data_IF_888667025739
#
_entry.id   IF_888667025739
#
_cell.length_a   1.000
_cell.length_b   1.000
_cell.length_c   1.000
_cell.angle_alpha   90.00
_cell.angle_beta   90.00
_cell.angle_gamma   90.00
#
_symmetry.space_group_name_H-M   'P 1'
#
loop_
_entity.id
_entity.type
_entity.pdbx_description
1 polymer ?
#
# COMPACT_ATOMS: atom_id res chain seq x y z
N UNK A 1 9.47 33.54 9.50
CA UNK A 1 11.24 33.96 9.56
C UNK A 1 11.45 32.62 8.76
N UNK A 2 11.48 33.57 7.74
CA UNK A 2 12.41 32.71 6.45
C UNK A 2 13.37 32.49 6.85
N UNK A 3 14.36 31.66 7.21
CA UNK A 3 16.13 31.76 7.23
C UNK A 3 16.60 31.88 6.32
N UNK A 4 17.06 33.13 6.12
CA UNK A 4 18.09 33.44 4.55
C UNK A 4 18.93 32.22 4.53
N UNK A 5 18.58 31.20 3.59
CA UNK A 5 19.54 30.36 3.39
C UNK A 5 20.59 31.32 2.54
N UNK A 6 21.36 32.11 3.15
CA UNK A 6 22.37 33.14 2.68
C UNK A 6 24.07 32.21 2.95
N UNK A 7 24.25 31.60 1.71
CA UNK A 7 25.40 31.56 1.27
C UNK A 7 26.35 30.73 2.03
N UNK A 8 26.14 29.45 1.99
CA UNK A 8 27.21 28.40 2.52
C UNK A 8 26.32 27.21 1.59
N UNK A 9 27.47 26.75 0.97
CA UNK A 9 27.60 25.17 0.19
C UNK A 9 26.35 25.27 -0.99
N UNK A 10 25.52 25.76 -1.19
CA UNK A 10 24.53 25.44 -2.43
C UNK A 10 25.15 24.44 -3.43
N UNK A 11 26.72 24.02 -3.83
CA UNK A 11 27.22 22.92 -4.68
C UNK A 11 27.17 22.17 -4.16
N UNK A 12 26.73 21.49 -3.05
CA UNK A 12 26.97 20.47 -2.18
C UNK A 12 25.92 19.50 -2.02
N UNK A 13 24.36 20.52 -2.23
CA UNK A 13 22.65 19.60 -1.93
C UNK A 13 22.19 19.71 -3.48
N UNK A 14 21.96 18.68 -3.51
CA UNK A 14 20.97 18.08 -4.75
C UNK A 14 19.62 18.19 -4.22
N UNK A 15 18.48 18.30 -5.46
CA UNK A 15 17.28 18.62 -5.43
C UNK A 15 16.38 17.70 -6.35
N UNK A 16 17.69 16.88 -7.18
CA UNK A 16 16.93 16.27 -8.33
C UNK A 16 15.59 14.93 -8.05
N UNK A 17 16.29 14.56 -6.85
CA UNK A 17 15.61 13.14 -6.06
C UNK A 17 14.03 12.91 -6.22
N UNK A 18 13.37 14.08 -6.33
CA UNK A 18 11.81 14.32 -6.06
C UNK A 18 11.10 14.77 -7.48
N UNK A 19 12.19 14.93 -8.19
CA UNK A 19 11.84 15.26 -9.74
C UNK A 19 10.98 17.03 -9.68
N UNK A 20 10.04 17.27 -8.38
CA UNK A 20 9.55 18.60 -7.83
C UNK A 20 9.60 18.73 -6.88
N UNK A 21 10.20 18.64 -5.85
CA UNK A 21 10.12 18.99 -4.10
C UNK A 21 11.65 19.48 -3.86
N UNK A 22 11.71 20.85 -3.98
CA UNK A 22 13.04 21.56 -3.53
C UNK A 22 13.07 21.58 -2.04
N UNK A 23 11.82 21.15 -0.76
CA UNK A 23 11.36 21.08 0.15
C UNK A 23 12.62 20.36 0.94
N UNK A 24 13.20 19.60 0.19
CA UNK A 24 14.14 18.74 1.00
C UNK A 24 15.83 18.19 0.77
N UNK A 25 16.40 19.16 0.49
CA UNK A 25 18.20 18.77 0.11
C UNK A 25 18.86 17.60 1.60
N UNK A 26 19.30 17.36 0.20
CA UNK A 26 20.08 16.02 0.74
C UNK A 26 21.49 16.36 0.21
N UNK A 27 22.05 15.80 1.17
CA UNK A 27 24.00 16.12 0.61
C UNK A 27 24.16 15.42 -0.78
N UNK A 28 25.06 15.83 -1.41
CA UNK A 28 25.10 15.36 -3.21
C UNK A 28 25.47 13.58 -2.84
N UNK A 29 26.36 13.64 -2.25
CA UNK A 29 27.11 12.16 -2.01
C UNK A 29 25.77 11.23 -1.09
N UNK A 30 25.29 11.43 -0.92
CA UNK A 30 23.61 11.00 -0.50
C UNK A 30 22.94 11.16 -2.02
N UNK A 31 22.69 11.83 -2.30
CA UNK A 31 21.61 11.77 -3.58
C UNK A 31 22.48 10.86 -4.80
N UNK A 32 23.63 10.49 -4.53
CA UNK A 32 24.59 9.86 -5.66
C UNK A 32 24.25 8.53 -5.35
N UNK A 33 24.29 7.96 -3.74
CA UNK A 33 24.41 6.93 -3.20
C UNK A 33 22.51 6.44 -3.73
N UNK A 34 21.59 7.05 -3.50
CA UNK A 34 20.36 6.82 -3.93
C UNK A 34 20.14 6.68 -4.92
N UNK A 35 20.75 7.20 -6.24
CA UNK A 35 20.70 7.33 -7.84
C UNK A 35 21.73 6.15 -8.09
N UNK A 36 22.56 5.52 -7.63
CA UNK A 36 22.83 4.24 -7.69
C UNK A 36 22.26 2.88 -7.26
N UNK A 37 21.77 3.16 -5.62
CA UNK A 37 20.69 2.25 -5.31
C UNK A 37 19.39 1.88 -6.45
N UNK A 38 19.11 2.97 -7.04
CA UNK A 38 17.86 2.65 -7.65
C UNK A 38 18.41 2.14 -9.43
N UNK A 39 19.57 2.43 -9.77
CA UNK A 39 19.83 1.95 -10.72
C UNK A 39 20.22 0.11 -10.26
N UNK A 40 20.40 0.05 -9.46
CA UNK A 40 20.82 -1.30 -8.90
C UNK A 40 18.98 -2.43 -9.19
N UNK A 41 18.32 -1.40 -8.45
CA UNK A 41 17.10 -2.17 -8.08
C UNK A 41 15.99 -1.80 -9.04
N UNK A 42 16.30 -1.10 -10.21
CA UNK A 42 15.74 -0.31 -11.24
C UNK A 42 14.59 -1.40 -11.74
N UNK A 43 14.39 -2.57 -11.80
CA UNK A 43 13.43 -3.64 -11.74
C UNK A 43 11.82 -3.36 -11.06
N UNK A 44 12.44 -2.87 -9.63
CA UNK A 44 11.23 -2.62 -8.62
C UNK A 44 11.11 -1.19 -8.41
N UNK A 45 11.17 -0.34 -9.72
CA UNK A 45 10.43 1.29 -9.89
C UNK A 45 9.43 0.65 -10.60
N UNK A 46 8.41 0.11 -10.43
CA UNK A 46 6.94 -0.35 -11.26
C UNK A 46 6.28 1.07 -11.64
N UNK A 47 6.05 0.90 -13.06
CA UNK A 47 4.85 1.90 -13.20
C UNK A 47 3.95 1.31 -13.24
N UNK A 48 2.93 1.35 -13.09
CA UNK A 48 1.56 0.48 -12.71
C UNK A 48 0.76 0.51 -13.54
N UNK A 49 0.51 1.34 -14.85
CA UNK A 49 0.29 1.23 -15.96
C UNK A 49 -0.34 0.34 -16.72
N UNK A 50 0.78 -0.12 -16.83
CA UNK A 50 1.17 -1.32 -18.15
C UNK A 50 1.48 -2.88 -17.79
N UNK A 51 1.49 -3.54 -16.43
CA UNK A 51 1.34 -4.42 -15.31
C UNK A 51 -0.01 -5.17 -15.44
N UNK A 52 -0.28 -6.49 -15.12
CA UNK A 52 -1.27 -7.00 -14.10
C UNK A 52 -0.84 -7.19 -12.50
N UNK A 53 -1.91 -7.15 -11.58
CA UNK A 53 -1.58 -7.62 -10.32
C UNK A 53 -0.78 -8.66 -10.65
N UNK A 54 -0.93 -9.92 -10.95
CA UNK A 54 0.15 -11.23 -11.19
C UNK A 54 1.57 -10.41 -11.12
N UNK A 55 1.93 -9.87 -12.29
CA UNK A 55 2.96 -9.23 -12.70
C UNK A 55 3.91 -8.27 -11.26
N UNK A 56 3.11 -7.26 -10.44
CA UNK A 56 3.39 -6.62 -9.83
C UNK A 56 3.80 -7.54 -8.34
N UNK A 57 2.35 -7.79 -8.33
CA UNK A 57 2.81 -9.08 -6.96
C UNK A 57 4.33 -10.07 -6.88
N UNK A 58 4.23 -10.75 -8.31
CA UNK A 58 5.90 -11.21 -8.19
C UNK A 58 6.94 -10.51 -8.38
N UNK A 59 6.40 -9.45 -8.96
CA UNK A 59 8.12 -8.39 -8.52
C UNK A 59 8.54 -7.75 -7.35
N UNK A 60 7.12 -7.81 -6.87
CA UNK A 60 7.25 -7.04 -4.86
C UNK A 60 7.34 -7.55 -4.11
N UNK A 61 6.90 -9.36 -4.25
CA UNK A 61 7.37 -10.33 -3.89
C UNK A 61 8.64 -11.05 -3.50
N UNK A 62 9.23 -10.47 -4.78
CA UNK A 62 10.81 -10.49 -5.49
C UNK A 62 11.94 -10.39 -3.47
N UNK A 63 12.67 -11.53 -3.80
CA UNK A 63 13.70 -11.21 -2.81
C UNK A 63 14.73 -9.58 -2.47
N UNK A 64 14.78 -9.87 -3.98
CA UNK A 64 15.08 -8.60 -4.36
C UNK A 64 14.12 -7.04 -4.27
N UNK A 65 13.16 -7.12 -4.65
CA UNK A 65 12.29 -5.99 -4.06
C UNK A 65 11.60 -5.93 -2.57
N UNK A 66 12.10 -7.07 -2.10
CA UNK A 66 11.66 -6.64 -0.45
C UNK A 66 13.28 -5.96 0.24
N UNK A 67 14.06 -6.63 -0.42
CA UNK A 67 15.43 -5.51 0.35
C UNK A 67 15.18 -4.40 -0.33
N UNK A 68 14.75 -3.73 -0.89
CA UNK A 68 14.54 -2.36 -1.87
C UNK A 68 13.58 -1.77 -1.04
N UNK A 69 12.41 -2.12 -1.08
CA UNK A 69 11.45 -1.36 -0.08
C UNK A 69 11.86 -1.15 1.15
N UNK A 70 12.77 -2.52 2.19
CA UNK A 70 12.65 -2.37 3.68
C UNK A 70 14.26 -1.28 3.92
N UNK A 71 14.89 -1.20 3.00
CA UNK A 71 15.99 -0.15 2.78
C UNK A 71 15.99 1.26 3.05
N UNK A 72 15.82 1.74 4.23
CA UNK A 72 15.64 3.50 4.60
C UNK A 72 16.95 4.04 3.94
N UNK A 73 16.61 4.88 3.76
CA UNK A 73 17.29 6.62 3.40
C UNK A 73 18.29 6.57 4.66
N UNK A 74 18.09 6.48 5.96
CA UNK A 74 18.63 7.03 6.88
C UNK A 74 19.74 5.53 7.23
N UNK A 75 19.66 4.64 6.80
CA UNK A 75 20.89 3.70 7.26
C UNK A 75 21.67 3.55 6.29
N UNK A 76 21.75 4.52 5.03
CA UNK A 76 22.67 4.54 3.79
C UNK A 76 23.97 5.75 4.51
N UNK A 77 25.05 5.16 4.78
CA UNK A 77 26.11 5.81 5.06
C UNK A 77 26.60 7.46 4.86
N UNK A 78 26.24 7.20 3.07
CA UNK A 78 26.23 8.96 2.46
C UNK A 78 25.23 9.57 3.27
N UNK A 79 24.01 9.00 3.77
CA UNK A 79 23.04 9.98 4.27
C UNK A 79 22.68 10.20 5.64
N UNK A 80 24.14 9.71 6.43
CA UNK A 80 23.79 10.28 8.00
C UNK A 80 24.25 11.39 8.05
N UNK A 81 25.01 12.31 7.20
CA UNK A 81 24.91 13.49 7.95
C UNK A 81 24.26 14.50 6.77
N UNK A 82 22.88 14.11 6.17
CA UNK A 82 21.86 15.00 5.47
C UNK A 82 20.95 15.32 6.42
N UNK A 83 20.31 16.02 6.39
CA UNK A 83 19.20 16.96 6.49
C UNK A 83 18.42 15.41 7.56
N UNK A 84 17.97 15.29 8.85
CA UNK A 84 17.36 14.33 9.24
C UNK A 84 16.02 13.83 8.62
N UNK A 85 15.26 15.23 8.68
CA UNK A 85 13.83 15.09 8.47
C UNK A 85 13.50 15.43 6.68
N UNK A 86 14.76 15.55 6.06
CA UNK A 86 14.62 15.27 4.71
C UNK A 86 14.89 14.21 4.76
N UNK A 87 15.65 12.97 4.99
CA UNK A 87 15.79 11.66 4.82
C UNK A 87 14.61 10.90 5.57
N UNK A 88 14.06 11.24 6.44
CA UNK A 88 13.08 10.57 7.01
C UNK A 88 11.76 10.97 5.87
N UNK A 89 11.39 11.86 5.29
CA UNK A 89 10.56 12.93 3.90
C UNK A 89 10.64 11.35 2.68
N UNK A 90 11.87 11.52 2.40
CA UNK A 90 12.27 9.97 1.64
C UNK A 90 11.90 8.89 1.74
N UNK A 91 11.75 8.55 3.09
CA UNK A 91 11.73 7.45 3.73
C UNK A 91 10.27 6.85 3.98
N UNK A 92 9.59 8.18 3.91
CA UNK A 92 7.96 7.93 4.32
C UNK A 92 7.47 7.99 2.63
N UNK A 93 8.16 8.54 1.30
CA UNK A 93 7.73 8.94 0.13
C UNK A 93 7.75 6.98 -0.27
N UNK A 94 9.17 6.67 0.00
CA UNK A 94 9.35 5.11 -0.80
C UNK A 94 8.48 4.14 -0.12
N UNK A 95 7.77 4.41 1.47
CA UNK A 95 7.24 3.60 1.96
C UNK A 95 5.41 3.65 1.56
N UNK A 96 5.17 4.96 1.00
CA UNK A 96 4.16 5.27 0.22
C UNK A 96 4.10 4.34 -0.77
N UNK A 97 4.77 4.52 -1.51
CA UNK A 97 4.79 3.85 -2.81
C UNK A 97 4.83 2.51 -2.67
N UNK A 98 5.76 1.65 -2.08
CA UNK A 98 5.51 0.37 -1.79
C UNK A 98 4.02 0.18 -0.80
N UNK A 99 3.54 0.49 0.18
CA UNK A 99 2.34 0.58 0.52
C UNK A 99 1.25 0.54 -0.78
N UNK A 100 1.18 1.48 -1.88
CA UNK A 100 0.30 1.21 -3.10
C UNK A 100 0.39 -0.23 -3.70
N UNK A 101 1.38 -0.34 -3.75
CA UNK A 101 1.98 -1.74 -4.29
C UNK A 101 1.39 -2.92 -3.83
N UNK A 102 1.76 -3.18 -2.67
CA UNK A 102 0.94 -4.14 -1.66
C UNK A 102 -0.35 -4.02 -1.73
N UNK A 103 -0.88 -2.91 -1.76
CA UNK A 103 -2.52 -2.99 -1.61
C UNK A 103 -3.10 -3.36 -3.35
N UNK A 104 -2.21 -3.28 -4.09
CA UNK A 104 -2.53 -4.13 -5.39
C UNK A 104 -2.74 -5.67 -5.40
N UNK A 105 -1.62 -6.29 -4.41
CA UNK A 105 -1.42 -7.50 -3.74
C UNK A 105 -2.41 -8.23 -2.67
N UNK A 106 -3.42 -7.18 -2.20
CA UNK A 106 -4.25 -7.98 -1.73
C UNK A 106 -5.04 -9.28 -2.27
N UNK A 107 -5.01 -10.51 -1.44
CA UNK A 107 -5.84 -11.37 -1.91
C UNK A 107 -6.90 -11.73 -1.06
N UNK A 108 -7.85 -12.02 -1.42
CA UNK A 108 -9.52 -13.21 -0.64
C UNK A 108 -8.55 -14.24 -0.34
N UNK A 109 -9.92 -14.94 0.77
CA UNK A 109 -9.18 -16.94 0.94
C UNK A 109 -9.30 -17.80 0.03
N UNK A 110 -9.60 -16.98 -1.27
CA UNK A 110 -9.46 -18.24 -2.18
C UNK A 110 -8.30 -18.12 -3.30
N UNK A 111 -7.49 -17.18 -2.75
CA UNK A 111 -6.47 -16.28 -3.55
C UNK A 111 -6.28 -15.40 -4.85
N UNK A 112 -7.57 -15.04 -4.87
CA UNK A 112 -8.20 -14.23 -5.71
C UNK A 112 -7.72 -12.15 -5.35
N UNK A 113 -7.68 -11.72 -5.97
CA UNK A 113 -7.53 -10.30 -5.95
C UNK A 113 -8.19 -9.69 -5.37
N UNK A 114 -8.28 -8.66 -4.33
CA UNK A 114 -9.69 -8.15 -3.60
C UNK A 114 -9.81 -7.34 -4.73
N UNK A 115 -11.69 -7.29 -4.99
CA UNK A 115 -12.09 -5.65 -5.86
C UNK A 115 -11.85 -4.22 -5.69
N UNK A 116 -11.60 -3.76 -4.53
CA UNK A 116 -11.21 -2.99 -4.86
C UNK A 116 -10.20 -1.61 -5.05
N UNK A 117 -9.17 -2.57 -5.27
CA UNK A 117 -7.60 -2.24 -6.05
C UNK A 117 -7.41 -3.33 -7.15
N UNK A 118 -8.53 -3.95 -7.11
CA UNK A 118 -8.46 -4.78 -8.42
C UNK A 118 -8.15 -3.64 -9.73
N UNK A 119 -6.99 -4.26 -10.83
CA UNK A 119 -7.05 -3.04 -11.78
C UNK A 119 -8.49 -3.38 -12.69
N UNK A 120 -9.01 -4.31 -12.47
CA UNK A 120 -10.42 -4.59 -13.07
C UNK A 120 -11.49 -3.49 -12.73
N UNK A 121 -11.29 -2.87 -11.55
CA UNK A 121 -12.23 -1.89 -11.26
C UNK A 121 -11.21 -0.73 -11.40
N UNK A 122 -10.53 -0.65 -11.37
CA UNK A 122 -9.98 1.19 -11.86
C UNK A 122 -10.00 0.98 -13.43
N UNK A 123 -9.55 0.19 -14.13
CA UNK A 123 -10.23 -0.05 -15.63
C UNK A 123 -11.41 0.23 -15.81
N UNK A 124 -12.37 -0.07 -14.72
CA UNK A 124 -14.13 0.20 -14.98
C UNK A 124 -14.25 1.15 -14.63
N UNK A 125 -13.38 2.32 -14.02
CA UNK A 125 -14.00 3.59 -13.46
C UNK A 125 -12.57 4.59 -14.65
N UNK A 126 -13.01 4.53 -16.02
CA UNK A 126 -12.18 5.09 -16.89
C UNK A 126 -12.84 6.93 -16.84
N UNK A 127 -11.81 7.52 -17.30
CA UNK A 127 -12.79 8.49 -17.36
C UNK A 127 -13.50 9.10 -18.24
N UNK A 128 -13.66 7.78 -19.76
CA UNK A 128 -14.66 8.51 -20.25
C UNK A 128 -16.39 7.54 -19.75
N UNK A 129 -16.21 7.15 -18.64
CA UNK A 129 -17.55 6.66 -18.06
C UNK A 129 -18.30 7.94 -17.34
N UNK A 130 -19.84 7.82 -17.26
CA UNK A 130 -19.89 8.75 -16.57
C UNK A 130 -20.12 8.72 -14.82
N UNK A 131 -20.09 9.46 -13.62
CA UNK A 131 -20.10 9.70 -13.02
C UNK A 131 -20.98 8.58 -12.00
N UNK A 132 -22.04 8.27 -12.83
CA UNK A 132 -22.82 7.29 -12.23
C UNK A 132 -22.50 6.20 -12.64
N UNK A 133 -21.64 6.01 -13.32
CA UNK A 133 -21.11 4.14 -13.57
C UNK A 133 -20.26 4.44 -12.83
N UNK A 134 -19.09 5.22 -12.62
CA UNK A 134 -18.09 4.95 -11.56
C UNK A 134 -18.28 4.78 -10.41
N UNK A 135 -19.12 5.30 -9.77
CA UNK A 135 -20.00 5.25 -8.75
C UNK A 135 -20.58 3.46 -8.30
N UNK A 136 -21.40 3.17 -9.18
CA UNK A 136 -21.73 2.05 -8.97
C UNK A 136 -20.89 0.84 -9.27
N UNK A 137 -19.40 0.85 -10.25
CA UNK A 137 -18.63 0.28 -9.95
C UNK A 137 -17.80 0.21 -8.68
N UNK A 138 -17.79 1.57 -8.33
CA UNK A 138 -17.27 1.37 -7.06
C UNK A 138 -18.13 0.71 -5.79
N UNK A 139 -19.23 0.90 -5.52
CA UNK A 139 -20.15 0.51 -4.96
C UNK A 139 -19.97 -0.98 -4.98
N UNK A 140 -20.22 -1.82 -6.36
CA UNK A 140 -19.76 -2.56 -6.53
C UNK A 140 -18.18 -3.92 -5.73
N UNK A 141 -17.30 -3.24 -5.80
CA UNK A 141 -16.60 -3.04 -5.25
C UNK A 141 -16.46 -3.73 -4.05
N UNK A 142 -16.79 -2.00 -3.30
CA UNK A 142 -16.50 -2.33 -2.57
C UNK A 142 -17.41 -3.29 -1.15
N UNK A 143 -18.48 -3.53 -2.00
CA UNK A 143 -19.76 -4.92 -1.55
C UNK A 143 -19.20 -6.46 -1.85
N UNK A 144 -18.49 -6.52 -2.96
CA UNK A 144 -17.56 -7.60 -3.36
C UNK A 144 -16.53 -7.87 -2.22
N UNK A 145 -15.64 -6.79 -1.90
CA UNK A 145 -14.65 -6.94 -1.01
C UNK A 145 -15.46 -7.13 0.51
N UNK A 146 -16.46 -6.88 0.76
CA UNK A 146 -17.33 -7.34 1.91
C UNK A 146 -17.41 -9.13 2.19
N UNK A 147 -17.27 -9.33 1.22
CA UNK A 147 -17.37 -10.99 1.22
C UNK A 147 -16.31 -11.65 1.69
N UNK A 148 -14.89 -10.82 1.83
CA UNK A 148 -13.43 -11.30 2.37
C UNK A 148 -13.17 -11.14 3.35
N UNK A 149 -13.21 -11.63 4.29
CA UNK A 149 -12.11 -11.43 5.97
C UNK A 149 -10.84 -10.43 5.64
N UNK A 150 -9.96 -11.39 4.79
CA UNK A 150 -8.66 -11.20 4.41
C UNK A 150 -8.58 -9.79 3.62
N UNK A 151 -9.82 -9.73 2.62
CA UNK A 151 -9.56 -8.12 1.55
C UNK A 151 -9.84 -7.16 2.88
N UNK A 152 -10.73 -7.15 3.95
CA UNK A 152 -11.27 -6.22 4.60
C UNK A 152 -10.16 -5.54 5.60
N UNK A 153 -9.50 -6.74 6.03
CA UNK A 153 -8.02 -6.60 6.89
C UNK A 153 -6.72 -6.10 5.94
N UNK A 154 -6.71 -6.56 5.05
CA UNK A 154 -5.64 -6.19 4.10
C UNK A 154 -5.93 -4.48 3.62
N UNK A 155 -7.19 -4.20 3.35
CA UNK A 155 -7.54 -2.83 3.43
C UNK A 155 -7.55 -1.76 4.19
N UNK A 156 -7.77 -2.34 5.62
CA UNK A 156 -7.93 -1.52 6.69
C UNK A 156 -6.24 -1.42 7.46
N UNK A 157 -5.20 -2.68 7.17
CA UNK A 157 -4.38 -2.86 7.03
C UNK A 157 -3.68 -1.07 6.48
N UNK A 158 -3.59 -1.08 5.09
CA UNK A 158 -3.45 -0.24 3.97
C UNK A 158 -3.71 1.11 4.53
N UNK A 159 -4.98 1.34 4.83
CA UNK A 159 -5.05 2.88 5.44
C UNK A 159 -4.63 2.94 6.55
N UNK A 160 -4.69 2.26 7.67
CA UNK A 160 -4.02 2.59 8.88
C UNK A 160 -2.53 2.86 8.58
N UNK A 161 -1.54 2.26 7.62
CA UNK A 161 0.03 2.48 7.15
C UNK A 161 -0.29 3.60 6.60
N UNK A 162 -0.79 4.25 5.56
CA UNK A 162 -1.19 5.28 4.73
C UNK A 162 -1.18 6.77 5.68
N UNK A 163 -1.96 6.63 6.93
CA UNK A 163 -2.43 6.88 7.76
C UNK A 163 -1.33 7.80 8.66
N UNK A 164 -0.40 6.52 8.83
CA UNK A 164 1.07 7.11 10.06
C UNK A 164 1.99 7.69 8.93
N UNK A 165 2.46 6.75 7.61
CA UNK A 165 3.11 7.43 7.14
C UNK A 165 2.55 8.75 6.93
N UNK A 166 1.43 9.34 6.56
CA UNK A 166 1.30 10.44 6.34
C UNK A 166 1.42 11.83 7.36
N UNK A 167 1.67 11.47 8.72
CA UNK A 167 1.60 11.51 10.08
C UNK A 167 2.93 11.92 10.27
N UNK A 168 3.67 10.40 9.87
CA UNK A 168 4.72 10.83 10.10
C UNK A 168 5.45 12.09 8.76
N UNK A 169 5.13 11.67 8.05
CA UNK A 169 5.70 12.96 6.93
C UNK A 169 5.46 14.18 7.38
N UNK A 170 3.96 14.65 7.61
CA UNK A 170 3.55 16.08 7.93
C UNK A 170 4.36 16.14 9.00
N UNK A 171 4.46 15.55 10.36
CA UNK A 171 5.64 15.98 11.72
C UNK A 171 6.88 16.53 10.21
N UNK A 172 7.59 15.73 9.95
CA UNK A 172 8.92 15.93 9.26
C UNK A 172 8.80 17.41 8.74
N UNK A 173 7.70 17.85 7.88
CA UNK A 173 7.58 18.66 7.42
C UNK A 173 7.07 20.07 8.30
N UNK A 174 6.84 19.93 9.25
CA UNK A 174 6.54 20.58 10.38
C UNK A 174 8.17 21.42 11.06
N UNK A 175 9.15 20.42 10.84
CA UNK A 175 10.29 21.13 11.53
C UNK A 175 10.67 21.66 10.41
N UNK A 176 10.73 21.56 9.11
CA UNK A 176 11.83 22.17 8.34
C UNK A 176 11.38 23.03 7.30
N UNK A 177 9.51 22.79 6.77
CA UNK A 177 9.19 23.74 6.29
C UNK A 177 8.50 24.23 6.57
N UNK A 178 7.77 26.06 6.19
CA UNK A 178 7.48 27.22 6.50
C UNK A 178 6.58 26.78 6.42
N UNK A 179 5.80 25.78 6.85
CA UNK A 179 4.08 25.18 6.79
C UNK A 179 3.71 25.75 8.72
N UNK A 180 2.47 26.03 8.26
CA UNK A 180 1.95 26.21 9.52
C UNK A 180 1.40 25.41 9.97
N UNK A 181 1.50 25.12 11.62
CA UNK A 181 0.85 24.06 12.34
C UNK A 181 -0.27 23.73 11.78
N UNK A 182 -1.74 24.86 11.06
CA UNK A 182 -2.90 24.55 10.71
C UNK A 182 -2.14 23.39 9.38
N UNK A 183 -1.44 23.96 8.47
CA UNK A 183 -1.33 23.31 7.10
C UNK A 183 -1.02 21.86 7.47
N UNK A 184 -0.22 21.30 8.57
CA UNK A 184 0.13 20.25 9.36
C UNK A 184 -0.74 19.61 10.12
N UNK A 185 -1.78 20.12 10.30
CA UNK A 185 -3.46 19.88 11.21
C UNK A 185 -4.08 18.65 10.14
N UNK A 186 -4.13 19.67 9.19
CA UNK A 186 -4.88 19.84 8.10
C UNK A 186 -4.44 17.94 7.28
N UNK A 187 -2.68 18.10 6.72
CA UNK A 187 -2.42 16.85 6.73
C UNK A 187 -2.83 15.71 7.41
N UNK A 188 -1.93 15.72 8.20
CA UNK A 188 -2.80 14.40 9.48
C UNK A 188 -3.49 14.22 9.01
N UNK A 189 -4.79 15.51 8.65
CA UNK A 189 -6.14 14.96 8.94
C UNK A 189 -6.84 14.42 7.66
N UNK A 190 -6.04 14.74 6.52
CA UNK A 190 -6.27 14.59 5.49
C UNK A 190 -7.10 13.08 5.00
N UNK A 191 -6.65 11.93 5.02
CA UNK A 191 -7.42 11.00 5.17
C UNK A 191 -8.99 11.06 5.99
N UNK A 192 -8.84 11.53 7.45
CA UNK A 192 -10.23 11.41 7.67
C UNK A 192 -11.31 12.74 7.15
N UNK A 193 -10.39 13.37 6.77
CA UNK A 193 -11.30 14.72 5.91
C UNK A 193 -12.16 14.69 4.48
N UNK A 194 -11.16 13.29 4.12
CA UNK A 194 -11.30 12.78 2.90
C UNK A 194 -12.90 12.48 3.16
N UNK A 195 -14.08 12.97 2.56
CA UNK A 195 -15.11 11.86 3.15
C UNK A 195 -15.42 10.56 1.69
N UNK A 196 -14.67 10.15 0.62
CA UNK A 196 -14.57 8.67 0.10
C UNK A 196 -14.12 7.98 1.09
N UNK A 197 -12.74 8.15 1.32
CA UNK A 197 -11.87 7.28 2.49
C UNK A 197 -12.50 7.04 3.83
N UNK A 198 -12.93 8.31 3.99
CA UNK A 198 -13.26 7.81 5.84
C UNK A 198 -14.74 7.12 5.71
N UNK A 199 -15.82 7.48 4.92
CA UNK A 199 -16.84 6.23 4.65
C UNK A 199 -16.66 5.10 3.96
N UNK A 200 -15.21 4.89 3.29
CA UNK A 200 -15.03 3.39 3.16
C UNK A 200 -14.05 2.67 4.23
N UNK A 201 -13.60 3.16 5.06
CA UNK A 201 -13.28 2.84 6.58
C UNK A 201 -13.92 2.34 7.23
N UNK A 202 -15.01 3.75 7.22
CA UNK A 202 -16.15 2.99 8.07
C UNK A 202 -17.16 1.92 7.69
N UNK A 203 -17.51 2.05 6.79
CA UNK A 203 -18.24 0.93 5.76
C UNK A 203 -17.64 -0.30 6.36
N UNK A 204 -16.12 -0.23 5.84
CA UNK A 204 -15.31 -1.82 5.92
C UNK A 204 -16.03 -2.41 7.31
N UNK A 205 -15.58 -1.50 8.87
CA UNK A 205 -15.48 -2.07 9.95
C UNK A 205 -17.08 -1.85 10.30
N UNK A 206 -17.62 -1.70 9.47
CA UNK A 206 -19.30 -1.57 10.05
C UNK A 206 -19.86 -3.28 9.73
N UNK A 207 -20.55 -3.70 10.93
CA UNK A 207 -21.86 -4.54 11.07
C UNK A 207 -22.11 -4.63 9.55
N UNK A 208 -22.87 -3.48 8.77
CA UNK A 208 -23.43 -4.23 7.08
C UNK A 208 -21.93 -4.78 6.59
N UNK A 209 -20.67 -4.16 6.35
CA UNK A 209 -19.66 -5.08 5.67
C UNK A 209 -20.07 -6.47 6.65
N UNK A 210 -19.06 -6.50 7.54
CA UNK A 210 -18.88 -7.49 8.18
C UNK A 210 -19.92 -8.95 8.62
N UNK A 211 -21.00 -8.41 8.33
CA UNK A 211 -22.32 -9.44 8.00
C UNK A 211 -22.28 -10.19 6.88
N UNK A 212 -21.48 -9.26 5.73
CA UNK A 212 -21.47 -10.14 4.39
C UNK A 212 -20.44 -11.44 4.45
N UNK A 213 -19.38 -11.02 5.09
CA UNK A 213 -18.46 -12.49 5.11
C UNK A 213 -18.82 -13.76 4.55
N UNK A 214 -18.52 -14.30 3.72
CA UNK A 214 -18.43 -15.55 2.99
C UNK A 214 -17.60 -16.47 3.66
N UNK A 215 -17.81 -17.53 4.88
CA UNK A 215 -17.37 -18.62 5.24
C UNK A 215 -16.88 -19.55 4.29
N UNK A 216 -16.08 -19.34 3.37
CA UNK A 216 -15.68 -20.45 2.19
C UNK A 216 -15.43 -21.73 3.11
N UNK A 217 -15.42 -21.54 4.62
CA UNK A 217 -14.83 -22.74 5.04
C UNK A 217 -15.78 -24.08 5.85
N UNK A 218 -16.92 -24.42 5.52
CA UNK A 218 -17.96 -24.89 5.95
C UNK A 218 -18.46 -26.03 4.48
N UNK A 219 -18.67 -25.55 3.09
CA UNK A 219 -19.10 -26.36 2.31
C UNK A 219 -17.52 -27.42 1.93
N UNK A 220 -17.02 -27.17 1.22
CA UNK A 220 -16.23 -27.99 0.70
C UNK A 220 -15.17 -28.60 1.61
N UNK A 221 -14.48 -28.24 2.81
CA UNK A 221 -13.98 -29.10 4.14
C UNK A 221 -14.86 -30.15 4.36
N UNK A 222 -16.32 -29.27 4.89
CA UNK A 222 -17.51 -30.55 5.11
C UNK A 222 -17.23 -31.79 4.02
N UNK A 223 -17.43 -31.39 2.71
CA UNK A 223 -17.53 -32.20 1.93
C UNK A 223 -16.41 -33.25 1.74
N UNK A 224 -14.99 -32.49 2.14
CA UNK A 224 -14.07 -33.38 1.69
C UNK A 224 -13.67 -34.32 3.31
N UNK A 225 -14.26 -33.56 4.37
CA UNK A 225 -14.42 -34.71 5.49
C UNK A 225 -15.53 -35.75 5.42
N UNK A 226 -16.95 -35.42 5.28
CA UNK A 226 -17.44 -36.53 4.71
C UNK A 226 -17.11 -37.54 3.60
N UNK A 227 -16.38 -37.37 2.82
CA UNK A 227 -15.85 -38.39 1.77
C UNK A 227 -14.93 -39.28 1.97
N UNK A 228 -14.34 -38.61 3.43
CA UNK A 228 -12.90 -39.27 4.02
C UNK A 228 -13.71 -40.44 5.17
N UNK A 229 -15.01 -39.67 5.68
CA UNK A 229 -15.71 -40.48 6.35
C UNK A 229 -16.17 -41.87 5.85
N UNK A 230 -17.13 -41.79 5.13
CA UNK A 230 -17.59 -42.49 4.08
C UNK A 230 -16.58 -44.09 3.26
N UNK A 231 -15.54 -43.23 2.95
CA UNK A 231 -14.14 -44.02 2.10
C UNK A 231 -14.47 -45.20 3.70
N UNK A 232 -13.51 -44.67 4.59
CA UNK A 232 -13.50 -45.55 5.74
C UNK A 232 -14.85 -46.17 5.98
N UNK A 233 -16.12 -45.83 6.34
CA UNK A 233 -16.92 -46.81 6.45
C UNK A 233 -16.77 -48.24 5.69
N UNK A 234 -17.18 -47.76 4.45
CA UNK A 234 -16.56 -48.47 3.07
C UNK A 234 -15.81 -49.82 3.45
N UNK A 235 -14.56 -49.36 3.47
CA UNK A 235 -13.47 -50.32 3.88
C UNK A 235 -13.76 -51.04 5.43
N UNK A 236 -14.62 -50.61 6.66
CA UNK A 236 -14.87 -51.40 7.10
C UNK A 236 -15.78 -52.35 7.05
N UNK A 237 -16.81 -52.09 6.27
CA UNK A 237 -17.76 -53.04 6.10
C UNK A 237 -16.92 -54.40 4.88
N UNK A 238 -16.31 -53.88 4.05
CA UNK A 238 -15.66 -55.01 3.52
C UNK A 238 -14.75 -55.91 4.10
N UNK A 239 -14.27 -55.29 5.17
CA UNK A 239 -13.36 -55.98 5.97
C UNK A 239 -14.08 -57.21 7.01
N UNK A 240 -15.60 -56.99 6.95
CA UNK A 240 -16.42 -58.32 8.29
C UNK A 240 -16.88 -58.88 6.93
N UNK A 241 -17.10 -58.88 5.72
CA UNK A 241 -17.51 -59.56 4.80
C UNK A 241 -16.18 -60.57 3.74
N UNK A 242 -15.59 -60.13 4.27
CA UNK A 242 -14.15 -61.01 3.68
C UNK A 242 -13.37 -61.95 5.18
#
# INVERSE_FOLDING_TARGET
>A
MGRDVNNADTDNYDYSYLGTNPFFPIKKECNDAIEKFNIEYKECQLEVDDKTADEICKIVDSDKCQKYFNIKVVDIPECKDSIEDAVISIDNLRKLAYSELKAECIKDENNKYCPLNSKETQKIITPEMSEEQQKQAYEKAKEETCKSQKCIDGYLSFFNELIDITKEYADALSKYGNISKEEVDDMKNTFKKDKRTSELIDYLKSDQCKSKIIYSSSAETVIKNMNLYLGLSLITVLYFLF
#
